data_IF_156030840244
#
_entry.id   IF_156030840244
#
_cell.length_a   1.000
_cell.length_b   1.000
_cell.length_c   1.000
_cell.angle_alpha   90.00
_cell.angle_beta   90.00
_cell.angle_gamma   90.00
#
_symmetry.space_group_name_H-M   'P 1'
#
loop_
_entity.id
_entity.type
_entity.pdbx_description
1 polymer ?
#
# COMPACT_ATOMS: atom_id res chain seq x y z
N UNK A 1 15.10 -23.66 26.39
CA UNK A 1 14.45 -23.45 25.77
C UNK A 1 14.13 -22.83 24.51
N UNK A 2 14.40 -21.59 24.67
CA UNK A 2 13.73 -20.68 23.38
C UNK A 2 14.83 -20.01 22.26
N UNK A 3 16.24 -20.94 22.06
CA UNK A 3 16.51 -20.67 21.24
C UNK A 3 16.68 -21.66 19.94
N UNK A 4 15.46 -23.06 19.93
CA UNK A 4 14.79 -23.32 18.89
C UNK A 4 13.42 -23.23 18.36
N UNK A 5 13.32 -22.12 19.05
CA UNK A 5 11.66 -21.82 18.40
C UNK A 5 11.88 -20.65 17.54
N UNK A 6 12.55 -19.57 17.05
CA UNK A 6 12.94 -18.89 15.85
C UNK A 6 12.73 -19.03 15.05
N UNK A 7 13.75 -20.02 14.80
CA UNK A 7 13.80 -20.31 13.10
C UNK A 7 12.74 -20.88 12.42
N UNK A 8 11.93 -22.33 13.68
CA UNK A 8 10.99 -22.71 12.70
C UNK A 8 9.47 -22.14 12.28
N UNK A 9 9.82 -20.95 13.76
CA UNK A 9 8.45 -19.97 13.10
C UNK A 9 8.48 -19.42 11.63
N UNK A 10 10.21 -18.72 12.08
CA UNK A 10 10.52 -17.91 10.12
C UNK A 10 9.86 -18.94 9.27
N UNK A 11 10.51 -19.94 9.22
CA UNK A 11 10.51 -21.12 8.28
C UNK A 11 8.65 -21.01 7.80
N UNK A 12 7.92 -20.92 8.78
CA UNK A 12 6.66 -21.25 8.99
C UNK A 12 5.80 -20.15 8.22
N UNK A 13 6.45 -19.20 8.49
CA UNK A 13 5.95 -17.69 7.83
C UNK A 13 6.58 -17.88 6.21
N UNK A 14 7.33 -18.13 6.30
CA UNK A 14 7.88 -18.09 4.64
C UNK A 14 7.33 -19.56 3.85
N UNK A 15 7.39 -20.18 4.46
CA UNK A 15 6.06 -21.41 3.88
C UNK A 15 4.71 -20.77 3.44
N UNK A 16 4.12 -19.81 4.50
CA UNK A 16 2.71 -20.07 4.34
C UNK A 16 3.01 -18.44 3.31
N UNK A 17 3.62 -17.69 3.00
CA UNK A 17 4.03 -16.84 2.42
C UNK A 17 3.99 -17.41 0.96
N UNK A 18 4.79 -18.36 0.30
CA UNK A 18 4.70 -19.14 -0.45
C UNK A 18 4.09 -19.70 -1.07
N UNK A 19 2.94 -20.31 -0.39
CA UNK A 19 1.69 -21.33 -0.66
C UNK A 19 0.20 -20.46 -0.92
N UNK A 20 0.30 -18.97 -0.37
CA UNK A 20 -0.53 -18.09 -0.46
C UNK A 20 0.10 -17.12 -1.48
N UNK A 21 1.08 -17.24 -2.02
CA UNK A 21 1.34 -16.29 -3.55
C UNK A 21 -0.07 -16.52 -4.13
N UNK A 22 -0.75 -15.68 -4.39
CA UNK A 22 -1.75 -15.87 -6.09
C UNK A 22 -1.09 -16.54 -6.98
N UNK A 23 -1.07 -17.48 -7.47
CA UNK A 23 -0.79 -17.80 -8.98
C UNK A 23 -1.73 -16.94 -9.85
N UNK A 24 -0.77 -15.95 -10.34
CA UNK A 24 -1.51 -15.16 -11.30
C UNK A 24 -2.64 -15.39 -11.93
N UNK A 25 -3.96 -15.05 -12.22
CA UNK A 25 -4.90 -15.71 -12.96
C UNK A 25 -4.44 -15.61 -14.14
N UNK A 26 -4.74 -16.11 -14.87
CA UNK A 26 -4.78 -15.82 -16.46
C UNK A 26 -6.10 -14.93 -17.40
N UNK A 27 -6.87 -14.71 -16.40
CA UNK A 27 -8.22 -14.45 -16.73
C UNK A 27 -7.57 -12.84 -16.54
N UNK A 28 -7.21 -12.09 -16.49
CA UNK A 28 -6.50 -10.67 -16.52
C UNK A 28 -6.02 -10.12 -17.55
N UNK A 29 -5.44 -11.01 -18.64
CA UNK A 29 -5.63 -10.72 -19.74
C UNK A 29 -5.70 -9.43 -20.44
N UNK A 30 -5.51 -7.99 -20.11
CA UNK A 30 -6.64 -6.85 -20.14
C UNK A 30 -6.29 -6.86 -22.29
N UNK A 31 -7.45 -6.81 -22.37
CA UNK A 31 -7.28 -6.79 -24.24
C UNK A 31 -6.38 -6.11 -24.78
N UNK A 32 -5.90 -5.79 -25.83
CA UNK A 32 -4.42 -5.27 -26.36
C UNK A 32 -5.46 -4.04 -26.37
N UNK A 33 -6.57 -4.05 -27.66
CA UNK A 33 -7.40 -2.86 -27.30
C UNK A 33 -7.55 -2.11 -25.83
N UNK A 34 -7.83 -2.59 -24.96
CA UNK A 34 -8.18 -1.84 -24.18
C UNK A 34 -6.83 -0.77 -24.12
N UNK A 35 -5.90 -1.30 -23.77
CA UNK A 35 -4.25 -0.81 -23.42
C UNK A 35 -4.39 0.41 -24.50
N UNK A 36 -4.93 0.31 -25.65
CA UNK A 36 -4.63 1.31 -26.76
C UNK A 36 -5.55 2.51 -26.58
N UNK A 37 -6.76 2.46 -25.50
CA UNK A 37 -7.31 3.11 -25.28
C UNK A 37 -7.31 4.51 -23.86
N UNK A 38 -7.08 3.34 -23.08
CA UNK A 38 -7.15 3.38 -21.76
C UNK A 38 -5.78 3.41 -20.98
N UNK A 39 -5.51 4.75 -19.98
CA UNK A 39 -4.33 4.34 -19.15
C UNK A 39 -4.33 3.05 -18.13
N UNK A 40 -3.31 2.26 -17.53
CA UNK A 40 -3.43 1.13 -16.71
C UNK A 40 -4.23 1.58 -15.41
N UNK A 41 -4.29 0.95 -14.23
CA UNK A 41 -5.20 1.01 -13.29
C UNK A 41 -4.84 1.96 -12.21
N UNK A 42 -3.27 2.50 -12.14
CA UNK A 42 -2.90 3.45 -11.21
C UNK A 42 -2.33 4.62 -11.92
N UNK A 43 -2.57 4.94 -13.08
CA UNK A 43 -1.91 5.48 -14.18
C UNK A 43 -2.93 6.97 -14.27
N UNK A 44 -2.10 8.19 -14.65
CA UNK A 44 -3.29 9.28 -14.34
C UNK A 44 -3.14 9.27 -15.97
N UNK A 45 -4.33 9.35 -16.76
CA UNK A 45 -4.46 9.78 -18.47
C UNK A 45 -4.42 12.08 -18.23
N UNK A 46 -3.72 12.33 -19.24
CA UNK A 46 -3.31 13.82 -19.05
C UNK A 46 -3.35 14.07 -20.36
N UNK A 47 -4.40 14.94 -21.13
CA UNK A 47 -4.85 15.61 -22.12
C UNK A 47 -3.83 16.69 -22.44
N UNK A 48 -3.61 17.41 -23.30
CA UNK A 48 -3.11 18.65 -23.57
C UNK A 48 -3.44 18.99 -24.70
N UNK A 49 -3.77 20.23 -25.33
CA UNK A 49 -4.22 20.83 -26.80
C UNK A 49 -3.04 20.97 -27.37
N UNK A 50 -3.18 20.75 -28.70
CA UNK A 50 -2.23 21.02 -29.90
C UNK A 50 -2.96 22.06 -30.82
N UNK A 51 -2.16 23.13 -30.73
CA UNK A 51 -2.47 24.04 -31.64
C UNK A 51 -1.12 24.46 -32.34
N UNK A 52 -1.68 24.65 -34.00
CA UNK A 52 -0.24 24.90 -34.61
C UNK A 52 -0.91 25.96 -35.05
N UNK A 53 -0.30 27.11 -35.60
CA UNK A 53 -0.46 28.29 -36.59
C UNK A 53 0.16 28.07 -37.55
N UNK A 54 -0.70 28.18 -38.82
CA UNK A 54 -0.04 27.80 -40.26
C UNK A 54 0.91 28.84 -40.79
N UNK A 55 1.04 30.06 -39.70
CA UNK A 55 2.52 30.88 -40.33
C UNK A 55 3.70 30.98 -39.47
N UNK A 56 4.90 30.12 -39.55
CA UNK A 56 6.02 29.74 -38.87
C UNK A 56 6.33 30.40 -37.65
N UNK A 57 5.39 30.89 -36.46
CA UNK A 57 5.72 31.30 -35.34
C UNK A 57 5.95 30.03 -34.45
N UNK A 58 6.57 30.29 -33.38
CA UNK A 58 7.07 29.25 -32.74
C UNK A 58 5.89 28.22 -32.23
N UNK A 59 5.78 26.92 -31.84
CA UNK A 59 4.73 26.43 -31.34
C UNK A 59 4.83 25.94 -30.17
N UNK A 60 3.72 26.78 -29.79
CA UNK A 60 3.76 26.37 -28.01
C UNK A 60 3.02 24.75 -27.94
N UNK A 61 3.93 23.87 -28.06
CA UNK A 61 3.54 22.48 -27.97
C UNK A 61 3.81 22.29 -25.98
N UNK A 62 2.61 22.20 -26.26
CA UNK A 62 2.12 22.02 -24.45
C UNK A 62 2.36 20.60 -24.15
N UNK A 63 2.24 19.93 -25.54
CA UNK A 63 2.09 18.63 -25.45
C UNK A 63 3.87 17.56 -25.62
N UNK A 64 4.78 19.13 -25.46
CA UNK A 64 6.25 18.42 -26.04
C UNK A 64 6.50 18.43 -24.51
N UNK A 65 6.29 18.70 -23.72
CA UNK A 65 6.92 18.62 -22.06
C UNK A 65 6.45 17.05 -21.89
N UNK A 66 5.49 16.54 -22.17
CA UNK A 66 5.19 15.15 -21.97
C UNK A 66 5.63 14.39 -23.13
N UNK A 67 6.02 14.39 -24.44
CA UNK A 67 6.44 13.56 -24.98
C UNK A 67 8.43 13.57 -25.05
N UNK A 68 8.41 14.59 -24.53
CA UNK A 68 10.01 14.67 -23.79
C UNK A 68 9.98 13.52 -22.62
N UNK A 69 9.30 13.77 -21.83
CA UNK A 69 9.26 13.47 -20.54
C UNK A 69 9.21 11.91 -20.40
N UNK A 70 10.33 10.89 -19.79
CA UNK A 70 9.95 9.67 -19.81
C UNK A 70 8.75 8.64 -18.92
N UNK A 71 8.17 9.53 -18.03
CA UNK A 71 7.17 8.95 -16.79
C UNK A 71 5.89 9.13 -17.94
N UNK A 72 5.43 9.66 -19.18
CA UNK A 72 5.08 9.72 -19.80
C UNK A 72 4.64 8.66 -21.14
N UNK A 73 3.66 8.45 -21.61
CA UNK A 73 3.74 7.37 -23.30
C UNK A 73 2.48 7.87 -23.64
N UNK A 74 2.39 7.87 -24.72
CA UNK A 74 1.13 8.58 -25.93
C UNK A 74 0.59 7.75 -25.70
N UNK A 75 -1.11 8.08 -25.68
CA UNK A 75 -2.04 6.92 -25.65
C UNK A 75 -2.76 6.85 -26.67
N UNK A 76 -3.04 8.14 -27.70
CA UNK A 76 -4.03 8.31 -28.44
C UNK A 76 -4.03 10.01 -28.47
N UNK A 77 -4.29 10.40 -30.55
CA UNK A 77 -4.22 11.78 -30.87
C UNK A 77 -5.53 11.65 -31.56
N UNK A 78 -6.45 13.23 -31.04
CA UNK A 78 -7.45 12.88 -31.91
C UNK A 78 -7.58 14.49 -32.83
N UNK A 79 -7.47 14.76 -34.23
CA UNK A 79 -7.14 16.61 -34.24
C UNK A 79 -6.73 16.71 -36.10
N UNK A 80 -7.03 17.39 -36.61
CA UNK A 80 -6.47 17.99 -38.12
C UNK A 80 -5.04 18.33 -37.67
N UNK A 81 -4.72 18.57 -38.97
CA UNK A 81 -2.85 19.27 -39.15
C UNK A 81 -2.87 20.46 -38.40
N UNK A 82 -3.54 21.17 -38.10
CA UNK A 82 -3.45 22.55 -36.79
C UNK A 82 -3.80 22.40 -35.93
N UNK A 83 -4.77 21.49 -35.21
CA UNK A 83 -5.83 21.57 -33.98
C UNK A 83 -6.21 20.24 -33.14
N UNK A 84 -6.06 20.27 -32.25
CA UNK A 84 -6.10 18.65 -31.69
C UNK A 84 -6.08 18.30 -29.89
N UNK A 85 -6.22 17.51 -29.92
CA UNK A 85 -5.87 17.16 -28.34
C UNK A 85 -5.13 15.28 -28.66
N UNK A 86 -3.94 15.33 -27.66
CA UNK A 86 -3.11 14.25 -27.34
C UNK A 86 -3.51 13.92 -26.20
N UNK A 87 -3.49 12.54 -25.86
CA UNK A 87 -3.42 11.96 -24.84
C UNK A 87 -2.26 11.28 -23.82
N UNK A 88 -1.97 11.12 -23.02
CA UNK A 88 -0.75 10.33 -22.28
C UNK A 88 -1.31 9.79 -20.88
N UNK A 89 -0.62 9.12 -21.16
CA UNK A 89 -0.67 8.12 -19.70
C UNK A 89 0.52 8.49 -18.98
N UNK A 90 0.32 9.36 -17.70
CA UNK A 90 1.68 9.53 -16.74
C UNK A 90 1.77 8.27 -16.22
N UNK A 91 3.41 7.13 -15.95
CA UNK A 91 3.49 6.60 -15.38
C UNK A 91 3.79 7.05 -13.97
N UNK A 92 2.71 6.21 -13.02
CA UNK A 92 2.69 6.67 -11.41
C UNK A 92 4.28 5.50 -11.16
N UNK A 93 4.57 6.58 -10.48
CA UNK A 93 6.13 6.17 -9.40
C UNK A 93 5.43 5.67 -8.31
N UNK A 94 5.48 3.81 -8.28
CA UNK A 94 4.72 3.69 -7.28
C UNK A 94 5.52 3.80 -5.77
N UNK A 95 6.23 4.85 -5.68
CA UNK A 95 7.24 5.43 -5.04
C UNK A 95 7.14 6.55 -4.87
N UNK A 96 5.84 7.81 -5.24
CA UNK A 96 6.29 9.16 -5.41
C UNK A 96 6.66 9.73 -3.46
N UNK A 97 6.67 11.02 -3.22
CA UNK A 97 7.33 11.30 -2.13
C UNK A 97 5.96 11.59 -1.20
N UNK A 98 4.69 11.24 -1.65
CA UNK A 98 3.38 11.09 -1.28
C UNK A 98 3.15 9.27 -0.64
N UNK A 99 3.85 8.79 -1.57
CA UNK A 99 4.02 6.91 -0.94
C UNK A 99 4.49 7.14 0.55
N UNK A 100 5.77 8.12 0.84
CA UNK A 100 6.54 7.62 1.95
C UNK A 100 5.94 8.53 2.86
N UNK A 101 5.21 9.57 2.48
CA UNK A 101 4.42 10.25 3.63
C UNK A 101 3.47 9.32 4.23
N UNK A 102 2.41 9.04 3.26
CA UNK A 102 1.22 7.56 3.75
C UNK A 102 2.01 6.74 4.80
N UNK A 103 2.87 6.52 3.76
CA UNK A 103 3.68 5.23 4.47
C UNK A 103 4.22 5.75 6.36
N UNK A 104 4.99 6.71 6.08
CA UNK A 104 5.09 7.16 7.28
C UNK A 104 4.75 7.00 8.16
N UNK A 105 3.35 7.93 8.25
CA UNK A 105 2.20 8.70 8.97
C UNK A 105 1.13 7.56 9.63
N UNK A 106 0.92 6.50 8.04
CA UNK A 106 0.37 5.36 8.47
C UNK A 106 1.15 4.90 9.00
N UNK A 107 2.47 4.31 9.72
CA UNK A 107 2.80 3.53 10.39
C UNK A 107 2.89 4.14 11.80
N UNK A 108 3.29 4.96 11.92
CA UNK A 108 3.29 6.38 13.13
C UNK A 108 1.90 6.03 13.21
N UNK A 109 0.94 6.06 13.41
CA UNK A 109 -0.35 6.09 13.87
C UNK A 109 -0.38 4.48 13.85
N UNK A 110 -0.58 3.56 13.64
CA UNK A 110 -0.68 2.31 13.97
C UNK A 110 0.21 1.69 15.21
N UNK A 111 0.76 2.76 15.07
CA UNK A 111 1.85 2.43 16.51
C UNK A 111 1.40 3.30 17.33
N UNK A 112 0.80 4.68 17.39
CA UNK A 112 0.66 4.75 18.52
C UNK A 112 -0.89 4.58 19.08
N UNK A 113 -1.80 4.05 18.11
CA UNK A 113 -3.18 3.33 18.55
C UNK A 113 -2.77 2.09 19.32
N UNK A 114 -2.18 1.23 18.61
CA UNK A 114 -1.66 -0.22 19.22
C UNK A 114 -0.67 -0.19 20.54
N UNK A 115 -0.02 0.59 21.13
CA UNK A 115 0.87 1.14 21.68
C UNK A 115 -0.29 1.71 22.80
N UNK A 116 -1.16 2.64 22.83
CA UNK A 116 -1.76 2.93 23.65
C UNK A 116 -3.04 2.10 24.57
N UNK A 117 -3.73 0.84 23.60
CA UNK A 117 -4.72 0.02 23.32
C UNK A 117 -3.88 -1.50 24.69
N UNK A 118 -2.54 -1.57 24.07
CA UNK A 118 -2.08 -2.56 24.61
C UNK A 118 -1.00 -1.77 26.16
N UNK A 119 -1.34 -0.80 26.50
CA UNK A 119 -0.93 -0.29 27.62
C UNK A 119 -1.88 -0.26 28.38
N UNK A 120 -3.25 0.23 27.71
CA UNK A 120 -4.60 0.66 28.74
C UNK A 120 -4.73 -1.27 28.83
N UNK A 121 -4.56 -2.06 28.07
CA UNK A 121 -4.73 -3.32 28.99
C UNK A 121 -3.60 -4.66 29.40
N UNK A 122 -2.56 -3.37 29.91
CA UNK A 122 -2.22 -3.88 31.18
C UNK A 122 -0.60 -4.49 30.77
N UNK A 123 -0.40 -4.26 29.50
CA UNK A 123 1.24 -4.59 29.06
C UNK A 123 2.24 -3.51 29.23
N UNK A 124 2.42 -3.27 30.49
CA UNK A 124 3.32 -2.11 31.05
C UNK A 124 4.91 -2.64 31.32
N UNK A 125 5.53 -3.81 30.93
CA UNK A 125 6.91 -4.10 30.73
C UNK A 125 7.39 -3.50 30.06
N UNK A 126 8.57 -2.87 30.44
CA UNK A 126 9.89 -2.84 29.36
C UNK A 126 10.01 -3.49 27.98
N UNK A 127 10.10 -4.54 28.34
CA UNK A 127 10.21 -5.69 27.36
C UNK A 127 9.08 -5.75 26.46
N UNK A 128 7.91 -5.85 26.56
CA UNK A 128 6.53 -5.92 26.18
C UNK A 128 6.65 -4.75 25.25
N UNK A 129 6.43 -3.46 25.43
CA UNK A 129 6.90 -2.01 24.70
C UNK A 129 7.64 -2.55 23.72
N UNK A 130 8.82 -2.48 23.77
CA UNK A 130 9.76 -3.22 22.88
C UNK A 130 9.22 -4.04 21.82
N UNK A 131 8.90 -5.03 21.79
CA UNK A 131 7.90 -5.97 21.30
C UNK A 131 7.10 -5.90 20.64
N UNK A 132 5.67 -5.26 21.19
CA UNK A 132 5.12 -4.91 20.27
C UNK A 132 5.00 -3.16 19.88
N UNK A 133 6.36 -2.63 19.91
CA UNK A 133 6.78 -1.54 18.86
C UNK A 133 7.60 -2.41 17.38
N UNK A 134 8.46 -3.52 18.00
CA UNK A 134 9.07 -4.19 16.90
C UNK A 134 8.24 -4.78 15.49
N UNK A 135 7.19 -5.70 16.47
CA UNK A 135 6.51 -6.32 15.68
C UNK A 135 4.89 -5.44 14.82
N UNK A 136 4.93 -4.19 15.52
CA UNK A 136 4.09 -3.10 14.52
C UNK A 136 4.74 -2.81 13.58
N UNK A 137 6.22 -2.46 13.59
CA UNK A 137 6.97 -2.58 12.38
C UNK A 137 7.27 -2.84 11.05
N UNK A 138 7.49 -4.62 12.09
CA UNK A 138 7.22 -5.18 10.88
C UNK A 138 6.47 -5.79 10.09
N UNK A 139 4.97 -6.07 10.83
CA UNK A 139 3.89 -6.65 10.09
C UNK A 139 3.35 -5.15 8.81
N UNK A 140 3.48 -4.27 9.18
CA UNK A 140 2.81 -2.91 9.14
C UNK A 140 3.94 -3.03 7.61
N UNK A 141 5.22 -2.77 7.29
CA UNK A 141 5.54 -3.33 6.48
C UNK A 141 5.81 -3.93 5.66
N UNK A 142 5.91 -5.28 6.26
CA UNK A 142 5.17 -6.42 5.22
C UNK A 142 4.04 -6.21 4.85
N UNK A 143 2.70 -6.13 5.55
CA UNK A 143 1.47 -5.40 4.49
C UNK A 143 1.71 -4.67 3.60
N UNK A 144 2.05 -3.20 4.06
CA UNK A 144 2.09 -2.42 2.80
C UNK A 144 3.91 -2.90 1.24
N UNK A 145 4.25 -3.97 1.66
CA UNK A 145 5.16 -4.85 0.76
C UNK A 145 4.17 -5.49 -0.04
N UNK A 146 3.42 -6.50 0.66
CA UNK A 146 2.51 -7.63 0.49
C UNK A 146 2.01 -6.92 -0.43
N UNK A 147 0.93 -5.76 -0.34
CA UNK A 147 -0.34 -5.06 -0.60
C UNK A 147 0.10 -4.20 -2.09
N UNK A 148 1.89 -3.67 -2.09
CA UNK A 148 1.82 -3.34 -3.64
C UNK A 148 2.65 -4.68 -4.36
N UNK A 149 2.95 -6.00 -4.02
CA UNK A 149 3.52 -6.71 -4.79
C UNK A 149 1.92 -7.38 -5.17
N UNK A 150 1.08 -7.85 -4.48
CA UNK A 150 0.25 -8.81 -5.07
C UNK A 150 -1.49 -8.11 -5.97
N UNK A 151 -1.41 -6.81 -5.31
CA UNK A 151 -2.35 -6.29 -5.63
C UNK A 151 -3.79 -6.59 -5.22
N UNK A 152 -4.01 -6.74 -4.09
CA UNK A 152 -4.93 -7.29 -2.81
C UNK A 152 -5.78 -5.92 -3.08
N UNK A 153 -7.04 -6.21 -4.11
CA UNK A 153 -8.16 -5.11 -4.08
C UNK A 153 -9.26 -5.80 -3.13
N UNK A 154 -8.65 -7.36 -2.88
CA UNK A 154 -10.54 -8.04 -1.95
C UNK A 154 -10.54 -7.77 -0.72
N UNK A 155 -11.63 -7.47 -0.30
CA UNK A 155 -11.89 -7.09 1.32
C UNK A 155 -11.61 -8.44 2.05
N UNK A 156 -11.89 -9.76 1.53
CA UNK A 156 -11.60 -11.17 1.79
C UNK A 156 -10.04 -11.22 1.86
N UNK A 157 -9.31 -10.62 0.95
CA UNK A 157 -7.46 -10.36 1.21
C UNK A 157 -7.20 -10.35 2.29
N UNK A 158 -7.97 -8.56 2.67
CA UNK A 158 -7.60 -7.62 3.43
C UNK A 158 -7.81 -8.47 4.86
N UNK A 159 -8.66 -9.11 5.06
CA UNK A 159 -9.20 -9.85 6.25
C UNK A 159 -8.38 -11.22 6.55
N UNK A 160 -8.27 -11.82 5.57
CA UNK A 160 -7.21 -12.92 6.11
C UNK A 160 -5.72 -12.50 6.33
N UNK A 161 -5.12 -11.14 5.51
CA UNK A 161 -3.52 -10.54 6.12
C UNK A 161 -3.76 -9.87 7.43
N UNK A 162 -4.66 -9.57 7.70
CA UNK A 162 -4.96 -8.94 8.92
C UNK A 162 -4.81 -10.12 10.56
N UNK A 163 -5.58 -11.17 10.04
CA UNK A 163 -5.69 -12.12 10.78
C UNK A 163 -4.35 -13.28 10.90
N UNK A 164 -3.24 -12.85 10.00
CA UNK A 164 -2.27 -13.58 9.69
C UNK A 164 -1.18 -12.41 10.61
N UNK A 165 -1.33 -11.09 10.42
CA UNK A 165 -1.07 -10.32 11.40
C UNK A 165 -1.23 -10.28 12.95
N UNK A 166 -2.28 -10.38 13.32
CA UNK A 166 -2.57 -10.71 14.56
C UNK A 166 -1.78 -12.05 15.06
N UNK A 167 -2.31 -12.75 14.48
CA UNK A 167 -1.68 -14.17 15.02
C UNK A 167 0.78 -14.21 15.07
N UNK A 168 0.77 -13.41 14.20
CA UNK A 168 2.09 -13.25 14.15
C UNK A 168 2.57 -11.86 15.66
N UNK A 169 1.45 -11.22 15.77
CA UNK A 169 2.11 -10.07 16.69
C UNK A 169 1.72 -10.88 18.29
N UNK A 170 0.56 -11.52 18.37
CA UNK A 170 0.54 -12.18 19.56
C UNK A 170 1.54 -13.59 19.99
N UNK A 171 2.24 -13.89 18.99
CA UNK A 171 2.87 -14.45 19.13
C UNK A 171 4.39 -14.19 19.46
N UNK A 172 4.51 -12.94 19.03
CA UNK A 172 5.80 -11.97 19.34
C UNK A 172 5.53 -11.33 20.69
N UNK A 173 4.60 -10.78 20.92
CA UNK A 173 4.69 -10.08 22.26
C UNK A 173 3.97 -10.91 23.15
N UNK A 174 3.78 -12.52 23.02
CA UNK A 174 4.06 -13.36 24.08
C UNK A 174 5.05 -14.22 24.72
N UNK A 175 6.24 -13.71 23.83
CA UNK A 175 7.84 -13.62 24.57
C UNK A 175 7.82 -12.61 25.45
N UNK A 176 6.92 -11.79 25.86
CA UNK A 176 7.47 -11.23 27.01
C UNK A 176 6.87 -11.84 28.15
N UNK A 177 5.82 -12.69 28.27
CA UNK A 177 5.50 -13.72 29.34
C UNK A 177 4.62 -12.50 30.39
N UNK A 178 4.08 -11.59 29.93
CA UNK A 178 3.04 -11.06 30.70
C UNK A 178 1.72 -11.37 30.86
N UNK A 179 1.18 -11.66 29.89
CA UNK A 179 -0.31 -12.44 30.10
C UNK A 179 -0.12 -13.53 29.42
N UNK A 180 -1.44 -14.81 29.93
CA UNK A 180 -1.68 -15.42 28.73
C UNK A 180 -1.64 -15.37 27.43
N UNK A 181 -1.23 -16.94 26.59
CA UNK A 181 -1.29 -16.35 25.38
C UNK A 181 -2.91 -15.74 24.51
N UNK A 182 -3.92 -16.89 25.16
CA UNK A 182 -5.36 -16.03 24.81
C UNK A 182 -5.58 -14.86 25.24
N UNK A 183 -5.27 -14.14 26.47
CA UNK A 183 -5.66 -12.90 26.53
C UNK A 183 -4.58 -11.85 25.58
N UNK A 184 -3.42 -12.01 25.06
CA UNK A 184 -2.48 -11.26 24.26
C UNK A 184 -3.57 -11.52 22.83
N UNK A 185 -3.46 -12.85 22.14
CA UNK A 185 -4.38 -12.64 20.84
C UNK A 185 -5.87 -12.03 21.47
N UNK A 186 -6.58 -11.67 22.43
CA UNK A 186 -7.57 -11.08 22.14
C UNK A 186 -7.57 -9.82 22.26
N UNK A 187 -6.28 -8.83 23.18
CA UNK A 187 -6.02 -7.70 23.13
C UNK A 187 -5.13 -7.34 22.04
N UNK A 188 -4.23 -8.10 21.68
CA UNK A 188 -3.80 -7.69 19.89
C UNK A 188 -4.86 -7.14 18.89
N UNK A 189 -5.98 -8.65 18.95
CA UNK A 189 -6.91 -8.64 18.32
C UNK A 189 -7.78 -6.87 18.22
N UNK A 190 -8.03 -6.78 19.22
CA UNK A 190 -8.88 -5.44 19.65
C UNK A 190 -8.16 -4.09 19.32
N UNK A 191 -6.69 -4.24 19.61
CA UNK A 191 -5.66 -3.15 19.45
C UNK A 191 -5.59 -2.99 17.32
N UNK A 192 -5.17 -4.31 16.80
CA UNK A 192 -5.65 -4.25 15.32
C UNK A 192 -6.60 -3.71 14.58
N UNK A 193 -7.59 -3.79 15.07
CA UNK A 193 -9.25 -3.68 14.64
C UNK A 193 -9.65 -2.31 14.61
N UNK A 194 -8.85 -1.36 16.11
CA UNK A 194 -9.37 -0.38 16.30
C UNK A 194 -8.16 0.43 15.80
N UNK A 195 -6.94 -0.22 15.29
CA UNK A 195 -6.22 0.50 14.31
C UNK A 195 -6.55 0.42 13.00
N UNK A 196 -7.16 -0.45 12.66
CA UNK A 196 -7.75 -0.40 11.15
C UNK A 196 -8.77 0.60 10.80
N UNK A 197 -9.95 0.28 11.97
CA UNK A 197 -10.97 1.17 11.46
C UNK A 197 -10.49 2.94 12.17
N UNK A 198 -9.74 2.87 12.85
CA UNK A 198 -9.14 4.61 13.14
C UNK A 198 -8.18 4.79 12.30
N UNK A 199 -7.38 4.46 11.84
CA UNK A 199 -6.56 4.38 10.54
C UNK A 199 -7.14 4.43 9.35
N UNK A 200 -8.31 4.37 8.94
CA UNK A 200 -9.05 4.22 8.10
C UNK A 200 -9.60 5.55 8.04
N UNK A 201 -10.36 6.06 9.26
CA UNK A 201 -11.11 7.19 9.52
C UNK A 201 -10.18 8.31 9.60
N UNK A 202 -8.97 8.41 9.78
CA UNK A 202 -8.31 9.45 10.28
C UNK A 202 -7.60 9.60 8.89
N UNK A 203 -7.10 8.66 7.94
CA UNK A 203 -6.56 8.94 6.62
C UNK A 203 -7.97 9.21 5.69
N UNK A 204 -9.09 8.98 5.77
CA UNK A 204 -10.75 9.09 4.54
C UNK A 204 -10.31 11.06 5.20
N UNK A 205 -10.19 11.16 6.41
CA UNK A 205 -10.46 12.80 6.89
C UNK A 205 -9.36 13.51 6.10
N UNK A 206 -8.08 13.76 6.27
CA UNK A 206 -6.83 13.55 6.09
C UNK A 206 -6.87 14.12 3.90
N UNK A 207 -7.21 12.94 3.50
CA UNK A 207 -7.41 13.22 2.23
C UNK A 207 -8.33 13.80 1.95
N UNK A 208 -9.36 14.29 2.44
CA UNK A 208 -10.05 15.97 2.08
C UNK A 208 -9.36 16.77 1.99
N UNK A 209 -8.68 17.10 3.42
CA UNK A 209 -7.59 18.02 3.25
C UNK A 209 -6.31 17.63 2.18
N UNK A 210 -5.93 17.13 1.83
CA UNK A 210 -4.56 17.10 1.11
C UNK A 210 -4.93 16.73 -0.90
N UNK A 211 -5.85 17.02 -0.94
CA UNK A 211 -6.37 17.45 -2.50
C UNK A 211 -6.14 19.27 -2.74
#
# INVERSE_FOLDING_TARGET
>A
MARYFLPKIAFFCFLTLLLFTPKPAKADLISPEYLSAHCKPNETEVTCSISGFASGAQRHYECAIYASNPNYYFLTSNGYSYSGTARYCKISNPFDNNFYKKFIVGLLLTLIIELVVLYLAGFRKKKSIILITISNLISFSAFQVIFLLFNFYGVLSIIIAEMLIVLFESIVINLAQEKSFAKTLLWVFIANLISAVGGYYILFVLSGFLK
#
